data_IF_072628672184
#
_entry.id   IF_072628672184
#
_cell.length_a   1.000
_cell.length_b   1.000
_cell.length_c   1.000
_cell.angle_alpha   90.00
_cell.angle_beta   90.00
_cell.angle_gamma   90.00
#
_symmetry.space_group_name_H-M   'P 1'
#
loop_
_entity.id
_entity.type
_entity.pdbx_description
1 polymer ?
#
# COMPACT_ATOMS: atom_id res chain seq x y z
N UNK A 1 -26.21 -10.35 -13.23
CA UNK A 1 -25.34 -9.68 -11.86
C UNK A 1 -23.83 -9.42 -12.77
N UNK A 2 -23.84 -8.60 -12.76
CA UNK A 2 -22.43 -7.90 -12.82
C UNK A 2 -21.09 -8.37 -11.63
N UNK A 3 -19.83 -9.17 -12.35
CA UNK A 3 -18.81 -9.35 -11.63
C UNK A 3 -17.82 -8.25 -11.74
N UNK A 4 -17.79 -7.35 -10.99
CA UNK A 4 -16.93 -6.29 -10.99
C UNK A 4 -15.60 -6.87 -11.25
N UNK A 5 -14.72 -6.18 -12.03
CA UNK A 5 -13.24 -6.61 -12.10
C UNK A 5 -12.67 -6.76 -11.17
N UNK A 6 -11.83 -8.15 -10.21
CA UNK A 6 -11.13 -8.20 -9.30
C UNK A 6 -10.18 -6.78 -8.79
N UNK A 7 -10.31 -6.47 -7.82
CA UNK A 7 -9.48 -5.32 -7.63
C UNK A 7 -7.97 -5.84 -7.55
N UNK A 8 -7.06 -5.47 -7.89
CA UNK A 8 -5.59 -5.77 -8.20
C UNK A 8 -4.87 -4.97 -6.36
N UNK A 9 -4.92 -6.77 -5.91
CA UNK A 9 -4.12 -6.59 -4.53
C UNK A 9 -2.96 -7.34 -4.37
N UNK A 10 -2.12 -6.19 -3.22
CA UNK A 10 -0.71 -6.74 -3.39
C UNK A 10 -0.25 -6.83 -1.88
N UNK A 11 0.62 -7.61 -1.53
CA UNK A 11 1.17 -7.43 0.10
C UNK A 11 2.81 -7.25 -0.06
N UNK A 12 2.81 -6.08 0.36
CA UNK A 12 4.28 -5.95 0.56
C UNK A 12 4.71 -6.00 1.93
N UNK A 13 6.07 -6.52 2.08
CA UNK A 13 6.87 -7.26 3.02
C UNK A 13 7.92 -5.65 3.39
N UNK A 14 8.39 -5.92 4.75
CA UNK A 14 9.17 -3.99 5.03
C UNK A 14 8.90 -3.28 4.14
N UNK A 15 7.26 -2.69 4.06
CA UNK A 15 7.08 -1.80 3.20
C UNK A 15 7.02 -0.38 3.70
N UNK A 16 7.22 -0.18 5.56
CA UNK A 16 7.19 0.95 5.75
C UNK A 16 8.73 2.18 5.40
N UNK A 17 9.46 1.72 5.34
CA UNK A 17 10.94 2.09 4.57
C UNK A 17 11.02 2.00 2.97
N UNK A 18 12.55 2.67 2.91
CA UNK A 18 13.38 2.43 2.02
C UNK A 18 12.76 1.53 0.51
N UNK A 19 13.38 0.81 -0.21
CA UNK A 19 12.82 0.46 -1.16
C UNK A 19 11.62 0.24 -1.32
N UNK A 20 11.21 -0.21 0.12
CA UNK A 20 9.88 -1.62 0.14
C UNK A 20 8.42 -0.43 0.38
N UNK A 21 8.86 0.93 1.11
CA UNK A 21 7.81 1.86 0.74
C UNK A 21 8.15 2.74 -0.85
N UNK A 22 8.88 2.70 -1.70
CA UNK A 22 8.88 2.98 -2.76
C UNK A 22 7.90 2.31 -3.59
N UNK A 23 7.89 0.99 -3.49
CA UNK A 23 7.29 -0.10 -4.45
C UNK A 23 5.47 -0.04 -3.63
N UNK A 24 5.55 0.15 -2.63
CA UNK A 24 4.06 0.23 -2.17
C UNK A 24 3.62 1.81 -2.63
N UNK A 25 4.09 2.48 -2.58
CA UNK A 25 3.83 3.94 -3.05
C UNK A 25 3.59 4.11 -4.74
N UNK A 26 4.15 3.21 -5.30
CA UNK A 26 4.41 2.89 -6.96
C UNK A 26 2.85 1.87 -7.28
N UNK A 27 2.74 1.11 -6.56
CA UNK A 27 1.74 0.31 -6.90
C UNK A 27 0.31 0.62 -6.62
N UNK A 28 0.24 1.52 -5.78
CA UNK A 28 -0.59 2.57 -5.02
C UNK A 28 -0.60 3.04 -6.54
N UNK A 29 -0.44 4.56 -6.85
CA UNK A 29 -0.34 5.19 -8.29
C UNK A 29 -0.85 4.42 -9.27
N UNK A 30 -0.58 3.21 -9.39
CA UNK A 30 -1.15 2.51 -10.17
C UNK A 30 -2.40 1.59 -10.40
N UNK A 31 -2.87 2.27 -8.96
CA UNK A 31 -4.37 1.41 -8.74
C UNK A 31 -4.39 0.43 -8.12
N UNK A 32 -3.09 -0.21 -7.82
CA UNK A 32 -3.64 -1.56 -6.88
C UNK A 32 -4.12 -1.29 -5.01
N UNK A 33 -4.81 -2.13 -4.80
CA UNK A 33 -4.87 -2.16 -2.93
C UNK A 33 -3.46 -2.78 -2.56
N UNK A 34 -3.28 -1.84 -1.28
CA UNK A 34 -1.63 -2.36 -1.06
C UNK A 34 -1.83 -2.63 0.59
N UNK A 35 -1.11 -3.78 0.63
CA UNK A 35 -1.29 -4.04 2.15
C UNK A 35 0.44 -4.10 2.74
N UNK A 36 0.35 -3.14 3.70
CA UNK A 36 1.71 -2.90 4.62
C UNK A 36 1.79 -3.35 5.45
N UNK A 37 3.23 -4.69 5.47
CA UNK A 37 3.30 -5.12 6.52
C UNK A 37 5.14 -4.49 6.45
N UNK A 38 5.36 -4.38 8.26
CA UNK A 38 6.39 -4.06 9.02
C UNK A 38 6.94 -5.04 10.16
N UNK A 39 7.59 -5.13 10.57
CA UNK A 39 8.11 -5.37 11.47
C UNK A 39 8.22 -4.85 12.46
N UNK A 40 9.51 -3.94 12.85
CA UNK A 40 9.33 -3.19 14.08
C UNK A 40 8.80 -1.53 14.21
N UNK A 41 8.63 -1.23 12.69
CA UNK A 41 8.10 0.26 12.11
C UNK A 41 6.85 0.64 12.09
N UNK A 42 6.02 0.77 12.97
CA UNK A 42 4.92 0.36 12.86
C UNK A 42 4.21 2.02 12.61
N UNK A 43 5.07 3.34 13.28
CA UNK A 43 5.00 4.75 12.68
C UNK A 43 5.08 4.85 11.89
N UNK A 44 6.19 4.06 10.99
CA UNK A 44 6.74 4.38 9.60
C UNK A 44 5.33 4.01 8.76
N UNK A 45 5.09 2.31 9.04
CA UNK A 45 3.97 2.10 8.38
C UNK A 45 2.45 2.53 8.21
N UNK A 46 1.97 2.98 9.51
CA UNK A 46 0.94 4.33 9.71
C UNK A 46 1.28 5.52 8.53
N UNK A 47 2.21 5.68 8.45
CA UNK A 47 2.74 7.24 8.14
C UNK A 47 2.64 6.84 6.33
N UNK A 48 2.79 5.77 6.20
CA UNK A 48 3.10 5.52 4.69
C UNK A 48 1.23 5.12 4.46
N UNK A 49 0.39 4.27 5.31
CA UNK A 49 -0.94 3.89 4.80
C UNK A 49 -1.50 5.49 4.65
N UNK A 50 -1.10 6.26 5.85
CA UNK A 50 -2.03 7.82 5.01
C UNK A 50 -1.58 8.54 4.29
N UNK A 51 -0.40 8.36 4.25
CA UNK A 51 0.32 9.04 2.73
C UNK A 51 -0.70 8.33 0.94
N UNK A 52 -0.41 7.09 1.22
CA UNK A 52 -1.41 6.37 0.02
C UNK A 52 -2.40 6.78 0.05
N UNK A 53 -3.44 7.06 1.12
CA UNK A 53 -4.79 7.13 0.90
C UNK A 53 -5.02 8.63 0.72
N UNK A 54 -3.93 9.64 1.41
CA UNK A 54 -3.98 11.28 0.82
C UNK A 54 -3.75 11.36 -0.17
N UNK A 55 -2.76 10.45 -0.92
CA UNK A 55 -2.82 10.22 -2.81
C UNK A 55 -4.35 9.65 -3.12
N UNK A 56 -5.26 9.34 -3.07
CA UNK A 56 -5.91 8.79 -3.07
C UNK A 56 -6.16 7.33 -3.61
N UNK A 57 -5.11 6.62 -2.80
CA UNK A 57 -4.94 5.20 -2.97
C UNK A 57 -5.25 4.16 -2.11
N UNK A 58 -5.43 3.09 -2.14
CA UNK A 58 -5.62 2.20 -1.43
C UNK A 58 -4.93 1.40 -0.45
N UNK A 59 -4.61 1.32 0.68
CA UNK A 59 -3.93 0.86 1.74
C UNK A 59 -4.36 0.66 2.91
N UNK A 60 -3.49 -0.67 3.82
CA UNK A 60 -4.03 -0.97 5.19
C UNK A 60 -2.88 -1.79 6.27
#
# INVERSE_FOLDING_TARGET
MQLTDPKKVVLVTGAARRIGRAIATDLAAHGWHVGVHYGTSATAASALVADIRAAGGQAV
#
